data_IF_394352525854
#
_entry.id   IF_394352525854
#
_cell.length_a   1.000
_cell.length_b   1.000
_cell.length_c   1.000
_cell.angle_alpha   90.00
_cell.angle_beta   90.00
_cell.angle_gamma   90.00
#
_symmetry.space_group_name_H-M   'P 1'
#
loop_
_entity.id
_entity.type
_entity.pdbx_description
1 polymer ?
#
# COMPACT_ATOMS: atom_id res chain seq x y z
N UNK A 1 -34.46 39.94 -24.09
CA UNK A 1 -34.65 38.67 -24.09
C UNK A 1 -32.92 38.19 -24.42
N UNK A 2 -31.88 38.02 -23.79
CA UNK A 2 -30.37 37.23 -23.78
C UNK A 2 -30.16 35.93 -23.32
N UNK A 3 -29.56 35.02 -23.62
CA UNK A 3 -29.57 33.63 -22.87
C UNK A 3 -28.53 33.77 -22.02
N UNK A 4 -28.72 33.05 -20.92
CA UNK A 4 -27.70 32.89 -19.95
C UNK A 4 -26.87 31.82 -20.20
N UNK A 5 -25.59 31.73 -21.03
CA UNK A 5 -24.58 30.47 -21.25
C UNK A 5 -24.37 30.13 -20.03
N UNK A 6 -24.33 28.79 -19.84
CA UNK A 6 -24.38 28.02 -18.59
C UNK A 6 -22.80 27.32 -18.96
N UNK A 7 -22.09 27.62 -17.27
CA UNK A 7 -20.52 27.26 -17.28
C UNK A 7 -20.53 26.37 -17.74
N UNK A 8 -19.75 25.95 -18.72
CA UNK A 8 -18.87 24.49 -18.46
C UNK A 8 -17.63 24.29 -17.61
N UNK A 9 -18.60 23.70 -16.09
CA UNK A 9 -17.29 23.13 -15.72
C UNK A 9 -15.80 22.22 -16.64
N UNK A 10 -15.06 22.70 -16.23
CA UNK A 10 -13.24 21.46 -16.42
C UNK A 10 -13.87 20.46 -16.03
N UNK A 11 -14.35 19.37 -17.33
CA UNK A 11 -14.16 17.87 -17.24
C UNK A 11 -12.67 17.66 -16.47
N UNK A 12 -13.05 16.78 -14.99
CA UNK A 12 -11.91 16.03 -14.67
C UNK A 12 -11.68 15.08 -15.49
N UNK A 13 -10.79 14.26 -16.11
CA UNK A 13 -10.24 13.76 -16.71
C UNK A 13 -10.31 12.65 -16.07
N UNK A 14 -11.67 11.46 -15.71
CA UNK A 14 -12.01 11.02 -14.32
C UNK A 14 -11.38 9.53 -15.42
N UNK A 15 -10.13 8.85 -14.69
CA UNK A 15 -9.54 7.86 -15.50
C UNK A 15 -10.55 6.86 -15.76
N UNK A 16 -10.21 6.20 -16.73
CA UNK A 16 -11.18 5.04 -17.64
C UNK A 16 -10.84 3.92 -16.69
N UNK A 17 -11.98 2.79 -16.87
CA UNK A 17 -12.18 1.72 -15.52
C UNK A 17 -10.98 1.21 -16.10
N UNK A 18 -10.35 0.85 -17.46
CA UNK A 18 -9.75 0.10 -17.66
C UNK A 18 -7.86 0.76 -17.91
N UNK A 19 -8.11 1.86 -17.33
CA UNK A 19 -6.49 2.30 -17.80
C UNK A 19 -5.84 1.71 -16.72
N UNK A 20 -4.68 1.04 -16.98
CA UNK A 20 -3.52 0.41 -16.37
C UNK A 20 -3.61 1.29 -15.12
N UNK A 21 -3.50 0.21 -14.36
CA UNK A 21 -2.72 0.82 -12.95
C UNK A 21 -0.83 1.10 -12.97
N UNK A 22 -0.64 2.74 -12.67
CA UNK A 22 0.47 2.82 -12.70
C UNK A 22 1.34 1.79 -12.03
N UNK A 23 2.02 0.89 -12.52
CA UNK A 23 3.15 -0.08 -12.22
C UNK A 23 4.20 0.43 -11.45
N UNK A 24 4.57 0.70 -10.33
CA UNK A 24 5.29 0.92 -9.72
C UNK A 24 6.08 0.13 -9.19
N UNK A 25 7.37 0.28 -9.97
CA UNK A 25 8.86 -0.61 -10.38
C UNK A 25 8.78 -1.52 -9.03
N UNK A 26 9.26 -2.31 -9.17
CA UNK A 26 9.43 -3.64 -8.10
C UNK A 26 10.15 -3.39 -6.97
N UNK A 27 9.38 -2.79 -5.98
CA UNK A 27 10.45 -2.91 -4.70
C UNK A 27 9.80 -4.27 -4.52
N UNK A 28 10.81 -4.94 -3.76
CA UNK A 28 11.00 -6.13 -3.15
C UNK A 28 10.35 -6.56 -1.93
N UNK A 29 10.08 -7.85 -1.76
CA UNK A 29 8.59 -8.15 -0.84
C UNK A 29 9.23 -7.71 0.55
N UNK A 30 10.14 -7.56 0.95
CA UNK A 30 10.55 -6.73 2.46
C UNK A 30 10.59 -5.38 2.20
N UNK A 31 10.69 -4.56 1.14
CA UNK A 31 11.32 -3.22 1.47
C UNK A 31 9.34 -2.41 1.08
N UNK A 32 8.63 -3.28 0.62
CA UNK A 32 7.00 -3.09 0.24
C UNK A 32 6.71 -3.20 1.93
N UNK A 33 6.97 -3.89 2.89
CA UNK A 33 6.41 -4.34 4.24
C UNK A 33 7.14 -2.79 5.23
N UNK A 34 8.80 -3.00 5.19
CA UNK A 34 9.19 -1.49 5.48
C UNK A 34 8.22 -0.19 5.23
N UNK A 35 8.15 -0.20 3.93
CA UNK A 35 7.25 1.24 3.99
C UNK A 35 6.25 1.07 4.02
N UNK A 36 5.37 -0.12 4.40
CA UNK A 36 4.00 -0.36 4.65
C UNK A 36 3.90 -0.02 6.28
N UNK A 37 4.61 -0.42 6.87
CA UNK A 37 4.94 -0.08 8.46
C UNK A 37 5.32 1.60 8.75
N UNK A 38 5.70 1.85 7.68
CA UNK A 38 6.29 3.58 8.19
C UNK A 38 5.09 4.35 7.77
N UNK A 39 4.36 4.31 6.51
CA UNK A 39 3.38 4.68 6.36
C UNK A 39 1.74 4.57 7.25
N UNK A 40 1.81 3.36 7.79
CA UNK A 40 0.19 2.72 8.34
C UNK A 40 0.77 1.93 8.97
N UNK A 41 1.64 2.23 10.00
CA UNK A 41 2.18 1.41 11.32
C UNK A 41 1.22 0.65 11.88
N UNK A 42 0.00 1.38 12.49
CA UNK A 42 -1.27 0.95 13.40
C UNK A 42 -2.39 0.36 12.69
N UNK A 43 -2.24 0.02 11.29
CA UNK A 43 -3.15 -0.21 10.55
C UNK A 43 -3.05 -2.24 10.51
N UNK A 44 -3.94 -2.48 10.62
CA UNK A 44 -4.35 -4.16 10.58
C UNK A 44 -3.59 -3.86 8.64
N UNK A 45 -2.77 -5.34 9.26
CA UNK A 45 -2.01 -6.11 8.17
C UNK A 45 -1.91 -7.55 7.89
N UNK A 46 -2.14 -7.92 8.57
CA UNK A 46 -2.35 -9.69 8.75
C UNK A 46 -3.54 -9.93 9.78
N UNK A 47 -4.36 -10.53 9.88
CA UNK A 47 -5.18 -11.34 9.70
C UNK A 47 -5.56 -13.33 9.97
N UNK A 48 -4.99 -13.46 10.58
CA UNK A 48 -5.12 -15.35 10.42
C UNK A 48 -5.97 -16.08 11.85
N UNK A 49 -7.04 -16.04 12.11
CA UNK A 49 -7.54 -16.96 13.19
C UNK A 49 -7.49 -15.96 13.91
N UNK A 50 -6.90 -16.32 15.27
CA UNK A 50 -7.12 -15.09 16.24
C UNK A 50 -5.72 -14.23 16.30
N UNK A 51 -4.80 -14.04 15.29
CA UNK A 51 -3.67 -13.70 15.07
C UNK A 51 -3.88 -12.00 14.18
N UNK A 52 -4.05 -11.07 14.64
CA UNK A 52 -4.05 -9.63 14.47
C UNK A 52 -3.04 -9.20 14.59
N UNK A 53 -2.07 -9.06 13.59
CA UNK A 53 -0.67 -7.93 13.06
C UNK A 53 -1.14 -6.47 12.30
N UNK A 54 -1.13 -5.82 13.13
CA UNK A 54 -0.68 -4.23 12.11
C UNK A 54 0.39 -4.10 11.37
N UNK A 55 0.73 -3.11 10.79
CA UNK A 55 1.92 -3.49 9.51
C UNK A 55 3.55 -2.94 10.43
N UNK A 56 3.03 -2.57 11.90
CA UNK A 56 4.43 -2.33 12.17
C UNK A 56 4.54 -3.53 12.82
N UNK A 57 3.57 -4.51 13.26
CA UNK A 57 4.09 -5.93 14.19
C UNK A 57 4.86 -6.68 12.74
N UNK A 58 3.45 -6.74 12.02
CA UNK A 58 3.97 -7.38 10.52
C UNK A 58 6.14 -7.35 10.18
N UNK A 59 6.24 -6.27 10.54
CA UNK A 59 7.76 -5.95 9.83
C UNK A 59 8.43 -6.29 11.30
N UNK A 60 8.19 -6.16 12.42
CA UNK A 60 8.96 -6.53 13.69
C UNK A 60 9.35 -8.33 13.60
N UNK A 61 8.46 -8.76 13.25
CA UNK A 61 8.29 -10.33 13.23
C UNK A 61 8.64 -10.97 11.71
N UNK A 62 8.56 -10.19 10.98
CA UNK A 62 9.44 -10.45 9.87
C UNK A 62 11.15 -10.51 9.80
N UNK A 63 11.35 -8.73 10.35
CA UNK A 63 13.18 -9.07 10.66
C UNK A 63 13.36 -10.08 11.76
N UNK A 64 12.76 -10.22 12.73
CA UNK A 64 12.81 -11.10 13.43
C UNK A 64 13.61 -12.90 12.94
N UNK A 65 12.33 -13.15 12.21
CA UNK A 65 12.34 -14.21 11.33
C UNK A 65 13.49 -14.21 10.66
N UNK A 66 13.56 -13.23 9.23
CA UNK A 66 15.16 -12.93 8.92
C UNK A 66 16.38 -12.96 9.65
N UNK A 67 16.59 -12.54 10.59
CA UNK A 67 17.73 -12.94 11.51
C UNK A 67 18.11 -13.80 12.18
N UNK A 68 17.02 -14.41 12.15
CA UNK A 68 17.33 -15.97 12.76
C UNK A 68 17.83 -16.81 11.19
N UNK A 69 17.15 -16.90 10.22
CA UNK A 69 17.44 -17.32 9.75
C UNK A 69 19.00 -16.97 8.66
N UNK A 70 19.36 -15.63 8.73
CA UNK A 70 20.98 -15.28 8.46
C UNK A 70 22.00 -15.89 9.64
N UNK A 71 21.49 -15.99 11.23
CA UNK A 71 22.12 -16.59 12.26
C UNK A 71 22.32 -17.98 11.81
N UNK A 72 21.41 -18.56 11.15
CA UNK A 72 20.88 -19.97 11.04
C UNK A 72 22.15 -20.18 9.36
N UNK A 73 22.93 -19.62 8.79
CA UNK A 73 23.34 -19.62 7.52
C UNK A 73 21.89 -19.66 6.26
N UNK A 74 21.07 -19.38 6.20
CA UNK A 74 20.19 -19.77 4.96
C UNK A 74 20.17 -17.89 4.75
#
# INVERSE_FOLDING_TARGET
>A
MRRLNKSRSPTAIQPSPNAPMPVTSPTTIPAAVTEAARRWREAPALEDGDLRWTFGELEREARRACSAFIAAGL
#
